data_IF_597815969081
#
_entry.id   IF_597815969081
#
_cell.length_a   1.000
_cell.length_b   1.000
_cell.length_c   1.000
_cell.angle_alpha   90.00
_cell.angle_beta   90.00
_cell.angle_gamma   90.00
#
_symmetry.space_group_name_H-M   'P 1'
#
loop_
_entity.id
_entity.type
_entity.pdbx_description
1 polymer ?
#
# COMPACT_ATOMS: atom_id res chain seq x y z
N UNK A 1 21.71 -4.39 0.58
CA UNK A 1 22.75 -5.46 0.56
C UNK A 1 23.68 -5.65 1.72
N UNK A 2 24.06 -6.34 2.54
CA UNK A 2 25.58 -6.27 3.50
C UNK A 2 25.54 -7.92 4.23
N UNK A 3 26.74 -7.84 4.64
CA UNK A 3 27.32 -8.99 5.09
C UNK A 3 27.75 -9.19 6.16
N UNK A 4 27.35 -10.38 7.08
CA UNK A 4 27.43 -10.83 8.31
C UNK A 4 28.50 -12.15 7.95
N UNK A 5 28.92 -12.72 8.77
CA UNK A 5 29.41 -14.14 9.06
C UNK A 5 30.27 -14.59 7.65
N UNK A 6 30.92 -13.72 6.82
CA UNK A 6 30.64 -14.31 5.58
C UNK A 6 29.85 -14.35 4.50
N UNK A 7 28.63 -14.18 4.98
CA UNK A 7 27.39 -14.80 4.08
C UNK A 7 26.84 -12.97 3.49
N UNK A 8 25.91 -13.42 2.55
CA UNK A 8 25.14 -12.05 1.79
C UNK A 8 23.89 -11.86 2.27
N UNK A 9 23.64 -10.81 3.07
CA UNK A 9 22.18 -10.54 3.16
C UNK A 9 21.39 -9.66 2.13
N UNK A 10 20.35 -10.59 1.38
CA UNK A 10 19.64 -9.36 0.83
C UNK A 10 18.77 -8.50 1.54
N UNK A 11 18.68 -7.37 1.76
CA UNK A 11 17.84 -6.19 2.61
C UNK A 11 16.97 -6.16 2.21
N UNK A 12 16.75 -5.97 0.69
CA UNK A 12 15.36 -5.79 0.18
C UNK A 12 14.15 -6.70 0.82
N UNK A 13 12.75 -5.81 0.89
CA UNK A 13 12.40 -6.87 0.98
C UNK A 13 11.10 -7.32 -0.38
N UNK A 14 10.66 -8.63 0.04
CA UNK A 14 9.60 -9.03 -0.78
C UNK A 14 8.22 -8.56 -0.30
N UNK A 15 7.32 -8.93 -1.21
CA UNK A 15 5.47 -9.23 -0.86
C UNK A 15 5.42 -9.94 0.36
N UNK A 16 5.70 -11.05 0.33
CA UNK A 16 5.31 -12.28 1.48
C UNK A 16 6.00 -11.79 2.57
N UNK A 17 6.81 -10.84 3.00
CA UNK A 17 7.84 -10.68 4.39
C UNK A 17 7.69 -9.27 4.35
N UNK A 18 7.28 -8.55 3.70
CA UNK A 18 6.29 -6.89 4.01
C UNK A 18 5.55 -7.17 5.05
N UNK A 19 6.18 -5.92 6.00
CA UNK A 19 5.24 -5.67 7.40
C UNK A 19 5.16 -3.95 6.99
N UNK A 20 3.84 -3.62 7.17
CA UNK A 20 3.73 -2.36 6.95
C UNK A 20 3.22 -1.58 8.56
N UNK A 21 3.50 -0.58 8.87
CA UNK A 21 2.98 0.13 9.97
C UNK A 21 2.13 1.40 9.65
N UNK A 22 1.01 1.40 9.83
CA UNK A 22 0.12 2.57 9.49
C UNK A 22 -0.48 3.73 10.39
N UNK A 23 0.43 4.45 11.06
CA UNK A 23 -0.08 5.60 12.04
C UNK A 23 -1.37 6.01 12.00
N UNK A 24 -1.99 6.65 10.48
CA UNK A 24 -3.08 7.08 10.64
C UNK A 24 -3.86 6.54 11.48
N UNK A 25 -4.16 4.37 11.68
CA UNK A 25 -5.27 4.41 12.45
C UNK A 25 -4.95 3.89 13.71
N UNK A 26 -3.74 4.89 14.23
CA UNK A 26 -4.03 5.50 15.49
C UNK A 26 -4.82 6.31 16.02
N UNK A 27 -5.32 7.19 15.22
CA UNK A 27 -6.32 8.37 15.53
C UNK A 27 -7.45 7.90 15.55
N UNK A 28 -8.52 8.61 16.08
CA UNK A 28 -9.90 8.24 16.74
C UNK A 28 -10.75 7.74 15.23
N UNK A 29 -11.69 6.86 15.04
CA UNK A 29 -12.25 6.04 14.35
C UNK A 29 -13.15 7.39 13.37
N UNK A 30 -13.38 8.38 13.73
CA UNK A 30 -14.09 9.41 12.35
C UNK A 30 -13.34 10.13 11.67
N UNK A 31 -11.53 9.71 11.62
CA UNK A 31 -10.64 10.39 10.66
C UNK A 31 -10.48 8.79 9.96
N UNK A 32 -10.97 8.10 9.54
CA UNK A 32 -11.06 6.83 8.62
C UNK A 32 -12.07 5.50 8.55
N UNK A 33 -12.39 5.11 7.80
CA UNK A 33 -13.40 4.29 7.46
C UNK A 33 -12.72 3.14 6.72
N UNK A 34 -12.36 1.98 7.74
CA UNK A 34 -12.93 0.63 7.11
C UNK A 34 -13.21 -0.37 6.22
N UNK A 35 -12.31 -0.41 4.74
CA UNK A 35 -13.21 -1.02 3.61
C UNK A 35 -12.19 -1.56 2.85
N UNK A 36 -12.90 -3.20 2.62
CA UNK A 36 -12.18 -3.52 1.39
C UNK A 36 -12.41 -3.03 0.01
N UNK A 37 -11.30 -3.05 -0.73
CA UNK A 37 -11.59 -2.39 -2.06
C UNK A 37 -12.46 -3.58 -2.91
N UNK A 38 -13.18 -3.14 -3.89
CA UNK A 38 -13.96 -4.05 -4.83
C UNK A 38 -12.24 -4.76 -5.91
N UNK A 39 -12.26 -5.89 -6.00
CA UNK A 39 -11.86 -5.76 -6.62
C UNK A 39 -11.62 -6.01 -8.52
N UNK A 40 -10.97 -5.84 -9.14
CA UNK A 40 -11.21 -5.88 -10.26
C UNK A 40 -11.27 -7.57 -11.01
N UNK A 41 -12.21 -8.14 -11.79
CA UNK A 41 -11.72 -8.94 -12.50
C UNK A 41 -11.15 -9.13 -13.71
N UNK A 42 -10.19 -10.61 -13.62
CA UNK A 42 -8.64 -10.64 -14.64
C UNK A 42 -7.59 -9.66 -14.35
N UNK A 43 -7.38 -8.99 -13.19
CA UNK A 43 -6.57 -8.31 -13.32
C UNK A 43 -5.13 -8.54 -13.74
N UNK A 44 -4.28 -7.21 -14.63
CA UNK A 44 -3.00 -7.78 -14.89
C UNK A 44 -1.87 -5.89 -14.62
N UNK A 45 -0.89 -6.51 -14.81
CA UNK A 45 -0.17 -5.75 -14.50
C UNK A 45 0.37 -4.62 -15.67
N UNK A 46 -0.27 -3.35 -16.00
CA UNK A 46 0.12 -2.56 -16.74
C UNK A 46 1.76 -1.94 -17.07
N UNK A 47 2.33 -1.68 -16.07
CA UNK A 47 3.42 -1.22 -15.91
C UNK A 47 4.15 -1.18 -14.66
N UNK A 48 5.47 -1.26 -14.25
CA UNK A 48 6.20 -1.15 -12.97
C UNK A 48 7.45 -0.32 -13.23
N UNK A 49 7.66 0.19 -12.23
CA UNK A 49 9.11 1.32 -12.07
C UNK A 49 9.93 0.40 -11.07
N UNK A 50 11.10 -0.78 -11.32
CA UNK A 50 11.71 -1.19 -10.57
C UNK A 50 12.89 -0.17 -9.65
N UNK A 51 13.28 1.07 -10.37
CA UNK A 51 14.10 2.59 -9.46
C UNK A 51 12.86 2.70 -8.56
N UNK A 52 11.52 2.53 -8.50
CA UNK A 52 10.89 3.82 -7.83
C UNK A 52 10.89 2.32 -6.50
N UNK A 53 10.67 1.29 -6.95
CA UNK A 53 10.34 -0.11 -5.85
C UNK A 53 12.11 -0.01 -5.22
N UNK A 54 13.14 0.16 -5.60
CA UNK A 54 13.89 0.50 -4.59
C UNK A 54 14.08 1.93 -3.72
N UNK A 55 12.99 2.66 -3.61
CA UNK A 55 12.89 3.81 -3.24
C UNK A 55 12.40 3.53 -1.61
N UNK A 56 11.26 2.15 -1.65
CA UNK A 56 10.88 1.71 -0.77
C UNK A 56 11.59 0.17 -0.10
N UNK A 57 12.76 0.07 -0.58
CA UNK A 57 13.45 -1.13 -0.64
C UNK A 57 12.61 -2.45 -1.03
N UNK A 58 11.71 -2.05 -1.48
CA UNK A 58 10.96 -3.43 -2.31
C UNK A 58 12.17 -4.05 -3.62
N UNK A 59 11.91 -4.85 -3.56
CA UNK A 59 12.18 -6.22 -4.46
C UNK A 59 12.16 -5.67 -6.12
N UNK A 60 13.33 -5.16 -6.90
CA UNK A 60 12.86 -4.69 -8.13
C UNK A 60 11.95 -5.98 -8.93
N UNK A 61 12.49 -6.76 -8.66
CA UNK A 61 11.73 -8.35 -9.63
C UNK A 61 10.70 -8.45 -8.83
N UNK A 62 10.36 -7.66 -8.35
CA UNK A 62 8.42 -7.87 -7.06
C UNK A 62 7.35 -8.18 -8.45
N UNK A 63 7.56 -7.03 -9.77
CA UNK A 63 6.47 -7.25 -11.02
C UNK A 63 6.48 -8.60 -11.20
N UNK A 64 7.16 -9.93 -10.99
CA UNK A 64 7.00 -11.19 -11.24
C UNK A 64 5.89 -11.89 -10.36
N UNK A 65 6.33 -11.01 -9.22
CA UNK A 65 5.27 -11.85 -8.36
C UNK A 65 3.71 -11.81 -8.09
N UNK A 66 3.11 -12.84 -8.31
CA UNK A 66 1.72 -12.63 -8.61
C UNK A 66 0.83 -12.17 -7.16
N UNK A 67 1.59 -11.55 -5.91
CA UNK A 67 1.38 -11.29 -4.31
C UNK A 67 1.33 -9.46 -4.82
N UNK A 68 2.09 -9.75 -6.39
CA UNK A 68 1.76 -7.26 -6.61
C UNK A 68 0.46 -7.39 -7.38
N UNK A 69 0.52 -8.09 -7.83
CA UNK A 69 -1.39 -7.79 -8.55
C UNK A 69 -2.35 -8.10 -7.46
N UNK A 70 -2.37 -8.95 -6.52
CA UNK A 70 -3.28 -9.39 -5.06
C UNK A 70 -3.07 -8.36 -4.35
N UNK A 71 -1.89 -7.70 -4.04
CA UNK A 71 -1.69 -6.46 -3.49
C UNK A 71 -2.84 -4.81 -3.76
N UNK A 72 -2.23 -5.02 -5.50
CA UNK A 72 -2.78 -3.66 -5.89
C UNK A 72 -4.37 -3.91 -6.59
N UNK A 73 -5.18 -5.29 -6.37
CA UNK A 73 -6.17 -5.38 -6.40
C UNK A 73 -7.25 -5.67 -5.11
N UNK A 74 -6.44 -5.54 -3.98
CA UNK A 74 -6.88 -5.34 -2.78
C UNK A 74 -7.32 -6.79 -2.29
N UNK A 75 -7.05 -7.91 -2.78
CA UNK A 75 -6.98 -9.66 -2.38
C UNK A 75 -5.93 -9.69 -1.58
N UNK A 76 -5.23 -8.96 -1.04
CA UNK A 76 -3.89 -9.35 -0.31
C UNK A 76 -3.29 -7.99 0.29
N UNK A 77 -3.34 -8.16 1.05
CA UNK A 77 -2.81 -7.16 2.64
C UNK A 77 -1.62 -7.57 3.01
N UNK A 78 -0.72 -7.12 3.25
CA UNK A 78 1.22 -7.12 4.09
C UNK A 78 0.78 -7.52 5.64
N UNK A 79 1.55 -7.92 6.60
CA UNK A 79 1.06 -8.04 7.61
C UNK A 79 1.03 -6.77 8.49
N UNK A 80 0.31 -6.35 9.43
CA UNK A 80 -0.09 -5.47 10.05
C UNK A 80 -0.39 -4.14 9.20
N UNK A 81 -0.99 -4.60 8.14
CA UNK A 81 -1.76 -3.77 7.16
C UNK A 81 -3.02 -3.69 7.12
N UNK A 82 -3.85 -3.14 7.05
CA UNK A 82 -5.56 -3.25 6.67
C UNK A 82 -6.04 -1.98 5.73
N UNK A 83 -6.45 -2.15 4.87
CA UNK A 83 -7.10 -1.30 3.56
C UNK A 83 -8.24 -0.18 4.32
N UNK A 84 -7.79 1.14 4.19
CA UNK A 84 -8.83 2.09 4.63
C UNK A 84 -8.96 3.38 3.97
N UNK A 85 -9.89 3.91 4.07
CA UNK A 85 -9.67 5.82 3.11
C UNK A 85 -10.00 6.81 4.32
N UNK A 86 -9.21 7.93 4.03
CA UNK A 86 -9.10 8.98 5.25
C UNK A 86 -10.54 9.36 5.15
N UNK A 87 -10.88 10.12 6.46
CA UNK A 87 -11.58 11.10 6.22
C UNK A 87 -11.10 12.51 6.94
N UNK A 88 -11.10 13.26 5.80
CA UNK A 88 -10.47 14.65 6.27
C UNK A 88 -11.56 15.69 5.64
N UNK A 89 -11.45 16.96 6.20
CA UNK A 89 -11.52 18.20 5.51
C UNK A 89 -11.30 19.10 4.58
N UNK A 90 -11.51 19.66 3.46
CA UNK A 90 -10.94 20.03 2.21
C UNK A 90 -12.22 20.95 1.53
N UNK A 91 -11.52 22.09 0.60
CA UNK A 91 -11.78 22.87 -0.26
C UNK A 91 -11.91 22.07 -1.94
N UNK A 92 -13.52 22.09 -2.32
CA UNK A 92 -13.11 22.03 -3.42
C UNK A 92 -14.14 22.66 -4.07
N UNK A 93 -14.04 22.96 -5.28
CA UNK A 93 -14.95 23.94 -6.49
C UNK A 93 -15.49 25.00 -5.37
N UNK A 94 -14.40 25.81 -5.36
CA UNK A 94 -14.26 27.10 -4.15
C UNK A 94 -15.18 27.06 -3.08
N UNK A 95 -15.48 25.48 -2.35
CA UNK A 95 -16.54 25.98 -1.44
C UNK A 95 -15.56 24.71 -0.12
N UNK A 96 -15.52 24.97 0.92
CA UNK A 96 -15.38 24.11 2.39
C UNK A 96 -16.07 22.72 2.68
N UNK A 97 -15.42 21.06 2.58
CA UNK A 97 -16.45 20.66 2.75
C UNK A 97 -16.05 19.60 3.88
N UNK A 98 -16.32 20.27 5.04
CA UNK A 98 -16.11 19.43 6.20
C UNK A 98 -15.73 17.30 6.16
N UNK A 99 -16.54 17.20 5.24
CA UNK A 99 -16.29 15.75 5.04
C UNK A 99 -15.32 15.21 3.55
N UNK A 100 -15.18 15.55 3.10
CA UNK A 100 -14.14 15.35 1.47
C UNK A 100 -13.60 13.74 1.39
N UNK A 101 -13.16 13.69 2.19
CA UNK A 101 -12.18 11.99 2.32
C UNK A 101 -11.55 11.56 0.98
N UNK A 102 -11.10 10.77 0.96
CA UNK A 102 -9.96 10.08 -0.21
C UNK A 102 -11.41 9.62 -1.23
N UNK A 103 -12.37 9.33 -0.93
CA UNK A 103 -13.76 8.74 -2.11
C UNK A 103 -13.39 7.30 -2.18
N UNK A 104 -12.72 7.68 -3.70
CA UNK A 104 -12.63 5.99 -4.08
C UNK A 104 -11.26 5.71 -3.98
N UNK A 105 -10.61 6.07 -3.22
CA UNK A 105 -8.52 5.95 -2.82
C UNK A 105 -8.86 5.05 -1.99
N UNK A 106 -8.05 3.93 -2.27
CA UNK A 106 -7.89 3.12 -0.65
C UNK A 106 -6.59 3.26 -0.20
N UNK A 107 -6.18 3.59 0.99
CA UNK A 107 -4.80 3.46 1.75
C UNK A 107 -4.57 1.91 1.87
N UNK A 108 -3.14 1.72 2.81
CA UNK A 108 -2.89 0.61 3.00
C UNK A 108 -1.64 0.63 3.94
#
# INVERSE_FOLDING_TARGET
MYYLEGQMYNTHMNLENMTLETPYLCLDAEFYDLRNPEPLDEPYLISFNPEAAKLIDLDSESFNDPLLIALLNGTFSPKGSRFFAMCYAGHQFGNYNPWLGDGRAMNL
#
